data_IF_936920246298
#
_entry.id   IF_936920246298
#
_cell.length_a   1.000
_cell.length_b   1.000
_cell.length_c   1.000
_cell.angle_alpha   90.00
_cell.angle_beta   90.00
_cell.angle_gamma   90.00
#
_symmetry.space_group_name_H-M   'P 1'
#
loop_
_entity.id
_entity.type
_entity.pdbx_description
1 polymer ?
#
# COMPACT_ATOMS: atom_id res chain seq x y z
N UNK A 1 -39.12 15.85 -8.85
CA UNK A 1 -38.08 15.24 -8.19
C UNK A 1 -37.54 14.02 -8.28
N UNK A 2 -37.14 13.29 -9.16
CA UNK A 2 -35.67 13.62 -10.20
C UNK A 2 -34.26 12.55 -9.74
N UNK A 3 -34.06 11.10 -9.94
CA UNK A 3 -33.25 10.82 -10.59
C UNK A 3 -31.73 11.26 -10.10
N UNK A 4 -31.50 10.52 -8.84
CA UNK A 4 -30.03 10.63 -8.30
C UNK A 4 -30.23 9.37 -7.47
N UNK A 5 -31.12 8.29 -7.83
CA UNK A 5 -31.09 6.97 -7.40
C UNK A 5 -30.58 6.16 -8.28
N UNK A 6 -28.94 6.03 -8.63
CA UNK A 6 -28.74 5.02 -8.86
C UNK A 6 -27.16 5.10 -9.95
N UNK A 7 -26.16 4.49 -8.92
CA UNK A 7 -24.84 4.73 -9.13
C UNK A 7 -23.73 4.81 -8.06
N UNK A 8 -23.67 3.84 -6.82
CA UNK A 8 -22.13 4.20 -5.86
C UNK A 8 -22.01 2.88 -5.76
N UNK A 9 -21.11 2.20 -6.11
CA UNK A 9 -20.70 0.87 -5.54
C UNK A 9 -18.99 0.89 -5.85
N UNK A 10 -18.94 0.39 -4.67
CA UNK A 10 -17.64 0.07 -3.99
C UNK A 10 -16.36 1.30 -4.06
N UNK A 11 -15.68 2.01 -3.33
CA UNK A 11 -14.58 2.56 -2.76
C UNK A 11 -13.80 1.90 -2.13
N UNK A 12 -13.77 0.56 -2.06
CA UNK A 12 -12.50 -0.12 -1.40
C UNK A 12 -10.95 -0.16 -1.83
N UNK A 13 -10.41 0.32 -1.54
CA UNK A 13 -9.15 0.55 -2.52
C UNK A 13 -7.69 1.44 -2.39
N UNK A 14 -7.62 2.04 -0.88
CA UNK A 14 -6.65 2.71 -0.56
C UNK A 14 -5.53 1.63 -0.15
N UNK A 15 -5.87 0.55 0.05
CA UNK A 15 -5.22 -0.54 0.90
C UNK A 15 -3.48 -1.24 0.46
N UNK A 16 -3.15 -0.43 -1.13
CA UNK A 16 -1.97 -0.83 -1.49
C UNK A 16 -0.87 0.75 -1.35
N UNK A 17 -1.07 1.42 -1.18
CA UNK A 17 -0.29 2.39 -0.64
C UNK A 17 0.27 2.55 0.52
N UNK A 18 -0.23 2.26 1.48
CA UNK A 18 -0.35 2.32 3.20
C UNK A 18 1.06 2.10 3.30
N UNK A 19 1.46 1.26 3.09
CA UNK A 19 2.71 0.02 3.56
C UNK A 19 4.12 0.68 2.56
N UNK A 20 3.85 0.99 1.93
CA UNK A 20 5.19 1.63 1.07
C UNK A 20 5.73 3.08 1.38
N UNK A 21 4.92 3.40 1.81
CA UNK A 21 5.75 4.65 3.01
C UNK A 21 6.37 4.77 4.29
N UNK A 22 5.98 3.55 4.78
CA UNK A 22 6.84 2.74 5.73
C UNK A 22 7.61 2.49 5.80
N UNK A 23 8.52 2.02 4.78
CA UNK A 23 9.42 1.33 4.37
C UNK A 23 10.32 2.26 3.59
N UNK A 24 9.65 4.10 3.00
CA UNK A 24 10.17 4.68 2.64
C UNK A 24 10.99 5.98 3.55
N UNK A 25 10.25 5.70 4.99
CA UNK A 25 10.72 6.22 5.98
C UNK A 25 11.97 6.05 6.80
N UNK A 26 11.63 4.56 6.82
CA UNK A 26 13.33 4.14 7.60
C UNK A 26 14.39 4.23 6.94
N UNK A 27 14.27 4.36 5.51
CA UNK A 27 15.43 4.44 4.58
C UNK A 27 16.15 6.12 4.83
N UNK A 28 15.20 6.63 5.60
CA UNK A 28 15.18 8.49 5.18
C UNK A 28 16.17 8.35 6.82
N UNK A 29 16.42 7.44 7.72
CA UNK A 29 16.77 7.66 9.04
C UNK A 29 18.58 7.71 8.89
N UNK A 30 18.77 8.72 8.43
CA UNK A 30 20.43 9.81 9.21
C UNK A 30 22.01 8.94 9.38
N UNK A 31 22.20 8.47 8.23
CA UNK A 31 23.52 8.10 8.25
C UNK A 31 24.33 9.93 7.76
N UNK A 32 25.19 10.29 8.28
CA UNK A 32 25.94 11.40 8.36
C UNK A 32 26.71 11.30 7.14
N UNK A 33 26.59 11.53 5.84
CA UNK A 33 26.93 11.48 4.66
C UNK A 33 27.82 12.90 4.52
N UNK A 34 29.32 13.46 5.47
CA UNK A 34 30.00 14.08 5.55
C UNK A 34 31.29 13.47 5.45
N UNK A 35 31.84 12.16 4.87
CA UNK A 35 33.23 12.24 4.53
C UNK A 35 33.03 11.30 3.24
N UNK A 36 32.91 11.26 2.09
CA UNK A 36 33.14 10.22 0.90
C UNK A 36 32.86 11.19 -0.36
N UNK A 37 34.96 11.01 -0.51
CA UNK A 37 35.33 11.85 -1.83
C UNK A 37 34.50 11.52 -2.77
N UNK A 38 34.56 12.51 -4.16
CA UNK A 38 33.68 12.42 -5.22
C UNK A 38 34.13 11.45 -6.06
N UNK A 39 33.77 9.92 -5.92
CA UNK A 39 33.79 9.43 -6.66
C UNK A 39 32.80 9.51 -8.15
N UNK A 40 33.52 10.24 -9.44
CA UNK A 40 32.59 10.04 -10.69
C UNK A 40 31.98 8.34 -10.98
N UNK A 41 30.47 8.36 -10.18
CA UNK A 41 30.20 7.43 -10.77
C UNK A 41 29.58 7.12 -12.55
N UNK A 42 30.59 6.17 -13.35
CA UNK A 42 30.31 6.19 -14.11
C UNK A 42 29.06 6.59 -15.44
N UNK A 43 28.39 6.91 -15.90
CA UNK A 43 27.08 7.38 -16.84
C UNK A 43 26.77 5.78 -17.58
N UNK A 44 27.73 4.92 -17.76
CA UNK A 44 27.78 3.77 -18.01
C UNK A 44 27.07 2.77 -17.06
N UNK A 45 27.03 2.88 -15.95
CA UNK A 45 26.98 2.30 -14.78
C UNK A 45 25.62 2.73 -14.32
N UNK A 46 25.35 3.49 -14.33
CA UNK A 46 23.31 4.74 -14.28
C UNK A 46 22.69 3.56 -15.31
N UNK A 47 23.48 4.25 -16.84
CA UNK A 47 22.50 3.34 -17.86
C UNK A 47 22.05 2.18 -17.79
N UNK A 48 23.39 1.34 -16.85
CA UNK A 48 23.29 -0.21 -17.08
C UNK A 48 21.65 -0.75 -15.65
N UNK A 49 22.15 -0.05 -14.68
CA UNK A 49 21.17 0.01 -13.54
C UNK A 49 19.97 0.22 -14.18
N UNK A 50 19.50 1.41 -15.13
CA UNK A 50 18.18 1.93 -15.82
C UNK A 50 17.83 0.68 -16.76
N UNK A 51 18.80 0.59 -17.40
CA UNK A 51 18.62 -0.59 -18.62
C UNK A 51 18.25 -2.30 -17.66
N UNK A 52 18.51 -2.28 -16.24
CA UNK A 52 18.42 -3.77 -15.70
C UNK A 52 17.09 -3.94 -14.76
N UNK A 53 16.69 -2.27 -14.73
CA UNK A 53 15.63 -2.38 -14.00
C UNK A 53 14.43 -1.86 -15.24
N UNK A 54 14.55 -1.53 -16.38
CA UNK A 54 14.29 -1.65 -17.28
C UNK A 54 13.54 -3.12 -18.27
N UNK A 55 14.64 -3.84 -18.10
CA UNK A 55 14.66 -5.80 -18.24
C UNK A 55 13.25 -6.28 -17.52
N UNK A 56 13.26 -5.95 -16.67
CA UNK A 56 12.08 -6.37 -15.49
C UNK A 56 11.05 -5.80 -15.80
N UNK A 57 10.52 -5.13 -16.57
CA UNK A 57 9.01 -3.99 -17.31
C UNK A 57 8.62 -5.32 -17.42
N UNK A 58 8.01 -5.98 -16.10
CA UNK A 58 6.33 -7.12 -16.35
C UNK A 58 5.92 -6.65 -17.71
N UNK A 59 5.33 -6.92 -18.60
CA UNK A 59 4.78 -6.44 -19.61
C UNK A 59 3.23 -5.69 -19.13
N UNK A 60 2.91 -4.68 -19.58
CA UNK A 60 1.50 -4.09 -19.48
C UNK A 60 0.56 -4.97 -20.60
N UNK A 61 -0.03 -5.82 -20.51
CA UNK A 61 -1.05 -6.90 -21.74
C UNK A 61 -1.91 -5.01 -22.03
N UNK A 62 -2.80 -4.64 -20.72
CA UNK A 62 -3.86 -3.66 -20.95
C UNK A 62 -3.41 -2.32 -20.57
N UNK A 63 -2.42 -1.59 -21.21
CA UNK A 63 -1.65 -0.60 -20.84
C UNK A 63 -2.69 0.51 -21.38
N UNK A 64 -3.10 0.61 -22.45
CA UNK A 64 -4.17 1.67 -23.24
C UNK A 64 -5.54 1.21 -22.24
N UNK A 65 -5.88 0.56 -21.90
CA UNK A 65 -7.06 0.42 -21.22
C UNK A 65 -6.55 1.21 -19.23
N UNK A 66 -5.43 0.70 -18.85
CA UNK A 66 -5.13 1.61 -17.57
C UNK A 66 -4.68 2.11 -17.91
N UNK A 67 -4.33 3.08 -18.22
CA UNK A 67 -3.96 4.74 -18.30
C UNK A 67 -5.02 5.28 -18.85
N UNK A 68 -5.82 5.06 -19.38
CA UNK A 68 -7.65 5.37 -19.49
C UNK A 68 -8.09 5.49 -18.06
N UNK A 69 -8.03 4.14 -17.66
CA UNK A 69 -8.61 4.24 -15.61
C UNK A 69 -7.68 5.50 -15.33
N UNK A 70 -6.55 5.46 -15.59
CA UNK A 70 -5.40 6.12 -14.44
C UNK A 70 -5.99 7.51 -14.78
N UNK A 71 -6.08 8.35 -16.23
CA UNK A 71 -6.44 9.27 -16.59
C UNK A 71 -8.05 9.91 -15.89
N UNK A 72 -8.69 8.93 -15.83
CA UNK A 72 -10.10 9.02 -15.23
C UNK A 72 -10.17 8.94 -13.26
N UNK A 73 -9.14 8.06 -12.93
CA UNK A 73 -8.65 8.31 -11.48
C UNK A 73 -7.94 9.50 -11.22
N UNK A 74 -7.50 10.16 -11.98
CA UNK A 74 -6.66 11.31 -12.18
C UNK A 74 -7.87 12.47 -11.69
N UNK A 75 -8.53 12.77 -13.05
CA UNK A 75 -9.55 13.45 -12.71
C UNK A 75 -10.31 13.33 -11.72
N UNK A 76 -11.10 12.28 -11.08
CA UNK A 76 -11.45 12.39 -9.16
C UNK A 76 -10.59 13.30 -8.46
N UNK A 77 -9.30 12.32 -8.69
CA UNK A 77 -8.59 12.31 -7.68
C UNK A 77 -8.19 14.31 -7.45
N UNK A 78 -7.77 14.84 -8.42
CA UNK A 78 -7.56 16.10 -8.11
C UNK A 78 -8.91 17.02 -7.87
N UNK A 79 -10.01 16.88 -8.14
CA UNK A 79 -11.33 17.28 -8.12
C UNK A 79 -12.17 17.10 -6.90
N UNK A 80 -12.11 15.64 -6.32
CA UNK A 80 -12.52 15.15 -5.17
C UNK A 80 -11.57 14.64 -4.03
N UNK A 81 -11.09 14.00 -4.18
CA UNK A 81 -10.37 13.49 -3.25
C UNK A 81 -9.07 14.17 -2.65
N UNK A 82 -8.12 14.91 -3.41
CA UNK A 82 -7.26 15.82 -3.08
C UNK A 82 -7.58 17.30 -2.21
N UNK A 83 -8.76 18.01 -2.69
CA UNK A 83 -9.75 18.69 -1.77
C UNK A 83 -10.24 18.37 -0.74
N UNK A 84 -10.72 16.76 -0.60
CA UNK A 84 -11.39 16.34 0.67
C UNK A 84 -10.23 15.91 1.71
N UNK A 85 -9.33 15.73 1.28
CA UNK A 85 -7.79 15.01 1.97
C UNK A 85 -7.30 16.94 2.69
N UNK A 86 -7.06 17.28 1.84
CA UNK A 86 -6.55 18.83 2.32
C UNK A 86 -7.97 19.33 3.75
N UNK A 87 -8.49 19.51 3.27
CA UNK A 87 -10.11 19.99 4.29
C UNK A 87 -9.82 19.30 5.27
N UNK A 88 -9.95 17.56 5.33
CA UNK A 88 -9.64 16.49 6.31
C UNK A 88 -8.36 17.20 7.70
N UNK A 89 -7.13 17.21 6.59
CA UNK A 89 -6.18 18.22 7.12
C UNK A 89 -5.90 19.02 7.94
N UNK A 90 -6.79 20.34 7.34
CA UNK A 90 -6.92 21.31 7.81
C UNK A 90 -7.74 21.60 9.07
N UNK A 91 -8.86 20.76 9.03
CA UNK A 91 -9.80 20.77 10.17
C UNK A 91 -9.52 19.71 11.61
N UNK A 92 -8.79 18.58 11.25
CA UNK A 92 -8.18 17.60 12.15
C UNK A 92 -6.70 17.56 12.53
N UNK A 93 -6.29 17.87 13.44
CA UNK A 93 -5.14 17.84 14.41
C UNK A 93 -4.52 16.64 14.26
N UNK A 94 -2.90 16.69 13.32
CA UNK A 94 -2.08 15.48 14.13
C UNK A 94 -3.06 14.42 14.62
N UNK A 95 -2.28 14.72 15.84
CA UNK A 95 -2.99 13.50 17.13
C UNK A 95 -3.73 13.21 16.32
N UNK A 96 -5.26 13.39 16.37
CA UNK A 96 -6.28 13.26 15.49
C UNK A 96 -6.31 12.37 14.45
N UNK A 97 -5.77 12.62 13.39
CA UNK A 97 -5.40 11.99 12.27
C UNK A 97 -4.91 10.70 12.01
N UNK A 98 -4.10 11.11 12.83
CA UNK A 98 -3.11 9.40 13.65
C UNK A 98 -4.01 8.34 14.60
N UNK A 99 -4.53 8.77 15.29
CA UNK A 99 -5.48 8.10 15.80
C UNK A 99 -7.20 7.52 14.98
N UNK A 100 -7.21 8.03 14.28
CA UNK A 100 -8.06 7.65 13.12
C UNK A 100 -7.94 6.77 12.16
N UNK A 101 -6.30 6.93 12.02
CA UNK A 101 -5.55 5.58 11.28
C UNK A 101 -5.20 4.33 12.03
N UNK A 102 -5.19 4.29 13.19
CA UNK A 102 -5.23 3.21 14.10
C UNK A 102 -6.39 2.65 14.23
N UNK A 103 -7.12 3.75 14.37
CA UNK A 103 -8.72 2.94 14.84
C UNK A 103 -9.05 1.93 13.57
N UNK A 104 -9.04 2.75 12.31
CA UNK A 104 -8.94 1.81 10.94
C UNK A 104 -8.25 0.56 10.46
N UNK A 105 -7.15 0.73 11.48
CA UNK A 105 -6.45 -0.64 11.23
C UNK A 105 -6.60 -1.79 12.09
N UNK A 106 -7.01 -0.89 13.24
CA UNK A 106 -7.78 -1.54 14.28
C UNK A 106 -8.77 -2.88 13.92
N UNK A 107 -9.72 -1.91 12.75
CA UNK A 107 -10.66 -2.62 12.57
C UNK A 107 -10.39 -3.42 11.67
N UNK A 108 -9.39 -3.62 10.70
CA UNK A 108 -9.02 -4.39 9.86
C UNK A 108 -8.05 -5.70 10.44
N UNK A 109 -7.76 -5.68 11.90
CA UNK A 109 -7.26 -6.61 12.12
C UNK A 109 -8.17 -8.29 11.93
N UNK A 110 -8.98 -8.37 12.31
CA UNK A 110 -10.12 -9.33 12.37
C UNK A 110 -9.51 -10.12 10.72
N UNK A 111 -9.43 -9.22 9.68
CA UNK A 111 -9.56 -9.94 8.24
C UNK A 111 -7.70 -9.85 8.09
N UNK A 112 -7.06 -9.42 8.95
CA UNK A 112 -5.56 -9.96 8.78
C UNK A 112 -5.49 -11.34 9.25
N UNK A 113 -5.77 -11.09 10.44
CA UNK A 113 -5.97 -12.45 11.30
C UNK A 113 -6.42 -13.56 10.64
N UNK A 114 -7.64 -13.46 9.84
CA UNK A 114 -7.58 -14.95 8.70
C UNK A 114 -7.02 -15.20 8.07
N UNK A 115 -6.14 -14.13 7.62
CA UNK A 115 -5.22 -14.40 6.05
C UNK A 115 -4.12 -14.74 6.79
N UNK A 116 -3.41 -14.26 8.10
CA UNK A 116 -2.76 -14.86 8.59
C UNK A 116 -2.79 -16.23 8.80
N UNK A 117 -3.82 -16.80 9.13
CA UNK A 117 -4.00 -18.22 9.76
C UNK A 117 -4.23 -18.86 8.33
N UNK A 118 -4.62 -18.34 7.13
CA UNK A 118 -4.89 -18.92 5.58
C UNK A 118 -3.96 -19.26 4.85
N UNK A 119 -2.77 -18.16 5.55
CA UNK A 119 -1.24 -18.09 5.00
C UNK A 119 -0.23 -19.47 6.03
N UNK A 120 -1.13 -20.26 6.88
CA UNK A 120 -0.47 -20.52 8.04
C UNK A 120 0.63 -20.04 8.99
N UNK A 121 0.41 -19.12 8.83
CA UNK A 121 1.72 -17.73 9.79
C UNK A 121 0.91 -17.49 11.30
N UNK A 122 1.05 -18.81 11.89
CA UNK A 122 0.27 -18.51 13.41
C UNK A 122 0.94 -17.79 14.67
N UNK A 123 2.81 -17.39 14.01
CA UNK A 123 2.74 -16.81 14.58
C UNK A 123 2.78 -15.13 14.57
N UNK A 124 2.76 -14.81 13.05
CA UNK A 124 1.93 -13.48 12.68
C UNK A 124 0.61 -13.52 13.28
N UNK A 125 -0.45 -14.30 13.48
CA UNK A 125 -1.86 -14.19 13.99
C UNK A 125 -2.06 -14.30 15.05
N UNK A 126 -1.11 -14.79 15.87
CA UNK A 126 -0.90 -14.36 16.91
C UNK A 126 -0.64 -12.81 17.89
N UNK A 127 0.54 -12.36 16.56
CA UNK A 127 0.83 -11.00 16.62
C UNK A 127 -0.69 -10.07 16.59
N UNK A 128 -1.10 -10.41 15.48
CA UNK A 128 -2.37 -9.68 14.82
C UNK A 128 -3.36 -9.68 16.36
N UNK A 129 -3.52 -10.79 16.36
CA UNK A 129 -4.62 -10.86 17.63
C UNK A 129 -4.38 -10.11 18.98
N UNK A 130 -2.92 -10.72 19.70
CA UNK A 130 -2.20 -9.35 20.64
C UNK A 130 -2.56 -7.89 20.20
N UNK A 131 -2.41 -8.14 19.23
CA UNK A 131 -2.36 -5.92 18.85
C UNK A 131 -3.76 -5.96 18.90
N UNK A 132 -4.84 -6.44 18.26
CA UNK A 132 -6.39 -6.40 18.51
C UNK A 132 -7.19 -6.01 19.76
N UNK A 133 -6.21 -7.33 20.86
CA UNK A 133 -7.04 -7.14 21.53
C UNK A 133 -6.43 -6.06 23.02
N UNK A 134 -5.43 -5.73 22.59
CA UNK A 134 -4.58 -4.66 23.21
C UNK A 134 -4.68 -3.23 22.88
N UNK A 135 -5.50 -3.01 21.80
CA UNK A 135 -5.63 -1.77 21.05
C UNK A 135 -6.62 -1.80 21.65
N UNK A 136 -7.50 -2.57 21.20
CA UNK A 136 -8.80 -2.33 21.73
C UNK A 136 -9.52 -1.91 23.10
N UNK A 137 -9.20 -3.22 23.98
CA UNK A 137 -8.97 -2.42 25.66
C UNK A 137 -8.14 -1.38 25.75
N UNK A 138 -7.50 -1.44 25.72
CA UNK A 138 -6.32 -0.19 26.74
C UNK A 138 -6.33 0.76 25.99
N UNK A 139 -6.06 0.56 23.95
CA UNK A 139 -5.64 2.08 23.30
C UNK A 139 -7.13 2.65 22.95
N UNK A 140 -8.13 2.40 23.53
CA UNK A 140 -9.49 3.28 23.84
C UNK A 140 -10.40 2.95 22.20
N UNK A 141 -10.72 1.66 21.64
CA UNK A 141 -11.13 1.09 20.71
C UNK A 141 -10.32 1.03 19.65
N UNK A 142 -8.78 1.04 19.87
CA UNK A 142 -7.85 1.19 18.60
C UNK A 142 -7.26 2.20 17.89
N UNK A 143 -7.99 4.14 18.54
CA UNK A 143 -7.53 4.60 18.79
C UNK A 143 -6.07 5.59 19.16
N UNK A 144 -5.73 4.71 20.14
CA UNK A 144 -4.43 4.66 20.50
C UNK A 144 -3.87 3.24 20.02
N UNK A 145 -1.93 2.92 20.49
CA UNK A 145 -1.08 2.05 20.12
C UNK A 145 -0.46 1.72 21.12
N UNK A 146 -1.08 1.19 22.28
CA UNK A 146 -0.21 0.17 23.40
C UNK A 146 0.61 -0.94 23.16
N UNK A 147 0.35 -1.66 22.06
CA UNK A 147 0.66 -2.82 21.28
C UNK A 147 1.95 -2.93 20.92
N UNK A 148 2.72 -1.75 20.11
CA UNK A 148 3.46 -1.15 19.52
C UNK A 148 4.85 -0.85 20.90
N UNK A 149 4.26 -0.21 21.94
CA UNK A 149 4.78 0.52 22.43
C UNK A 149 5.33 -0.90 23.82
N UNK A 150 4.62 -2.16 23.71
CA UNK A 150 5.16 -3.16 24.24
C UNK A 150 6.08 -4.45 23.10
N UNK A 151 6.24 -3.63 22.74
CA UNK A 151 7.05 -4.68 21.24
C UNK A 151 6.27 -5.78 20.52
N UNK A 152 4.66 -5.15 20.43
CA UNK A 152 4.30 -6.42 19.33
C UNK A 152 3.92 -5.74 17.83
N UNK A 153 4.93 -6.65 16.83
CA UNK A 153 5.36 -5.70 15.33
C UNK A 153 3.93 -5.62 14.67
N UNK A 154 3.78 -4.85 14.08
CA UNK A 154 2.66 -4.30 12.98
C UNK A 154 2.65 -5.22 11.55
N UNK A 155 2.08 -5.67 10.98
CA UNK A 155 1.75 -5.68 9.68
C UNK A 155 0.47 -6.03 8.84
N UNK A 156 0.39 -6.05 7.93
CA UNK A 156 -1.05 -6.26 7.11
C UNK A 156 -1.45 -7.38 6.42
N UNK A 157 -2.27 -8.41 6.28
CA UNK A 157 -2.20 -9.27 5.27
C UNK A 157 -3.80 -9.30 4.70
N UNK A 158 -3.76 -9.24 3.43
CA UNK A 158 -4.63 -9.56 2.36
C UNK A 158 -5.11 -10.64 1.93
N UNK A 159 -6.49 -11.28 1.24
CA UNK A 159 -7.00 -12.39 0.52
C UNK A 159 -5.46 -12.73 -0.66
N UNK A 160 -5.54 -11.11 -1.54
CA UNK A 160 -4.55 -11.37 -2.69
C UNK A 160 -3.42 -11.99 -1.92
N UNK A 161 -3.11 -11.89 -0.82
CA UNK A 161 -1.44 -12.43 -0.51
C UNK A 161 -1.76 -13.34 -0.39
N UNK A 162 -2.82 -14.01 0.72
CA UNK A 162 -3.22 -15.61 0.88
C UNK A 162 -3.49 -16.14 -0.47
N UNK A 163 -4.09 -16.06 -1.72
CA UNK A 163 -3.81 -16.61 -3.23
C UNK A 163 -2.60 -16.52 -3.66
N UNK A 164 -1.87 -15.59 -3.29
CA UNK A 164 -0.29 -15.75 -3.66
C UNK A 164 0.24 -17.34 -2.83
N UNK A 165 0.38 -16.98 -1.96
CA UNK A 165 0.66 -18.21 -0.93
C UNK A 165 0.52 -19.64 -0.87
N UNK A 166 -1.27 -19.59 -1.77
CA UNK A 166 -1.52 -20.82 -2.34
C UNK A 166 -0.89 -20.99 -3.60
N UNK A 167 -0.45 -20.48 -4.28
CA UNK A 167 0.42 -20.81 -5.75
C UNK A 167 -0.47 -19.98 -6.62
N UNK A 168 -1.32 -19.07 -6.89
CA UNK A 168 -2.21 -17.83 -7.60
C UNK A 168 -0.96 -17.25 -8.31
N UNK A 169 -0.62 -17.08 -9.11
CA UNK A 169 -0.07 -16.33 -9.87
C UNK A 169 -0.61 -14.66 -10.06
N UNK A 170 0.26 -13.64 -10.04
CA UNK A 170 -0.55 -12.44 -9.59
C UNK A 170 -1.43 -12.62 -11.32
N UNK A 171 -1.31 -12.75 -12.03
CA UNK A 171 -2.10 -12.29 -13.53
C UNK A 171 -1.78 -10.81 -13.95
N UNK A 172 -2.39 -10.41 -15.16
CA UNK A 172 -2.23 -9.58 -15.75
C UNK A 172 -2.45 -8.09 -14.58
N UNK A 173 -1.88 -6.98 -15.08
CA UNK A 173 -1.71 -5.65 -14.41
C UNK A 173 -3.28 -4.95 -14.72
N UNK A 174 -3.68 -4.49 -13.55
CA UNK A 174 -4.81 -3.84 -13.94
C UNK A 174 -4.93 -2.34 -13.34
N UNK A 175 -5.40 -0.95 -13.83
CA UNK A 175 -5.84 -0.38 -12.95
C UNK A 175 -7.17 0.18 -13.12
N UNK A 176 -8.09 0.42 -11.75
CA UNK A 176 -9.30 0.55 -11.44
C UNK A 176 -9.26 2.05 -11.17
N UNK A 177 -10.11 2.52 -11.92
CA UNK A 177 -10.94 3.87 -10.80
C UNK A 177 -11.11 3.80 -9.21
N UNK A 178 -10.42 4.76 -8.25
CA UNK A 178 -11.21 4.67 -7.38
C UNK A 178 -10.43 3.55 -6.12
N UNK A 179 -9.98 2.11 -6.75
CA UNK A 179 -9.55 1.40 -6.13
C UNK A 179 -7.65 1.41 -6.15
N UNK A 180 -7.40 2.16 -7.66
CA UNK A 180 -5.85 2.45 -7.57
C UNK A 180 -4.81 0.69 -8.55
N UNK A 181 -4.15 0.88 -8.26
CA UNK A 181 -2.81 -0.17 -9.25
C UNK A 181 -3.29 -1.37 -8.57
N UNK A 182 -3.84 -2.37 -9.48
CA UNK A 182 -4.03 -4.32 -9.07
C UNK A 182 -3.91 -5.46 -10.14
N UNK A 183 -3.56 -5.94 -9.30
CA UNK A 183 -3.60 -7.37 -10.18
C UNK A 183 -4.83 -7.98 -10.47
N UNK A 184 -4.93 -9.08 -11.59
CA UNK A 184 -6.07 -9.86 -11.51
C UNK A 184 -6.50 -10.70 -10.33
N UNK A 185 -5.49 -11.57 -9.50
CA UNK A 185 -5.36 -12.06 -8.20
C UNK A 185 -5.74 -11.09 -7.20
N UNK A 186 -5.05 -10.10 -7.16
CA UNK A 186 -5.66 -9.46 -6.05
C UNK A 186 -6.65 -8.29 -5.94
N UNK A 187 -7.16 -8.69 -7.08
CA UNK A 187 -8.60 -7.64 -7.77
C UNK A 187 -9.87 -8.70 -7.01
N UNK A 188 -9.57 -10.13 -7.16
CA UNK A 188 -10.39 -10.74 -6.91
C UNK A 188 -10.20 -11.23 -5.20
N UNK A 189 -9.13 -10.83 -5.02
CA UNK A 189 -9.03 -11.36 -3.39
C UNK A 189 -9.18 -9.89 -2.63
N UNK A 190 -9.56 -8.83 -3.56
CA UNK A 190 -10.15 -7.42 -2.87
C UNK A 190 -11.77 -8.35 -2.61
N UNK A 191 -11.98 -8.94 -3.48
CA UNK A 191 -13.78 -9.05 -3.64
C UNK A 191 -14.33 -10.16 -2.58
N UNK A 192 -13.35 -10.93 -2.50
CA UNK A 192 -13.52 -12.15 -1.51
C UNK A 192 -13.12 -11.38 0.21
N UNK A 193 -12.42 -10.42 0.24
CA UNK A 193 -12.03 -10.07 1.34
C UNK A 193 -13.04 -8.90 2.01
N UNK A 194 -14.09 -8.04 1.10
CA UNK A 194 -15.25 -7.99 1.14
C UNK A 194 -16.18 -8.70 1.55
N UNK A 195 -16.52 -9.63 0.70
CA UNK A 195 -17.13 -10.55 0.94
C UNK A 195 -17.07 -11.54 2.62
N UNK A 196 -15.89 -11.41 2.73
CA UNK A 196 -15.67 -11.92 4.46
C UNK A 196 -16.00 -10.78 5.67
N UNK A 197 -16.31 -9.59 5.25
CA UNK A 197 -16.47 -8.31 6.18
C UNK A 197 -17.97 -8.66 6.61
N UNK A 198 -18.19 -8.82 8.27
CA UNK A 198 -19.44 -9.16 8.58
C UNK A 198 -20.58 -8.02 8.29
N UNK A 199 -20.41 -6.59 7.79
CA UNK A 199 -21.14 -5.71 7.59
C UNK A 199 -21.46 -5.66 6.61
N UNK A 200 -21.35 -5.86 5.78
CA UNK A 200 -21.71 -6.56 4.17
C UNK A 200 -23.44 -7.12 4.48
N UNK A 201 -23.57 -8.35 4.74
CA UNK A 201 -24.52 -8.54 5.35
C UNK A 201 -25.56 -8.35 6.29
N UNK A 202 -24.89 -7.41 6.60
CA UNK A 202 -25.93 -6.73 7.68
C UNK A 202 -26.03 -5.24 6.97
N UNK A 203 -27.95 -5.28 6.72
CA UNK A 203 -28.83 -4.57 5.57
C UNK A 203 -29.39 -3.38 6.13
N UNK A 204 -28.96 -2.94 7.48
CA UNK A 204 -29.79 -1.88 8.51
C UNK A 204 -29.30 -0.62 8.11
N UNK A 205 -30.25 0.52 7.97
CA UNK A 205 -29.77 1.95 7.42
C UNK A 205 -28.30 2.25 8.65
N UNK A 206 -28.09 2.14 9.62
CA UNK A 206 -27.33 2.06 10.52
C UNK A 206 -25.71 1.51 10.29
N UNK A 207 -25.97 0.41 9.71
CA UNK A 207 -24.74 -0.63 9.46
C UNK A 207 -24.59 -0.18 8.14
N UNK A 208 -25.24 0.32 6.97
CA UNK A 208 -24.76 0.97 5.87
C UNK A 208 -24.04 2.27 6.30
N UNK A 209 -24.61 3.37 6.87
CA UNK A 209 -23.73 4.22 7.13
C UNK A 209 -22.07 4.14 7.63
N UNK A 210 -22.36 3.04 8.81
CA UNK A 210 -20.85 2.77 9.26
C UNK A 210 -19.88 2.05 7.78
N UNK A 211 -20.57 1.20 7.42
CA UNK A 211 -19.75 0.53 5.97
C UNK A 211 -19.38 1.55 5.14
N UNK A 212 -19.81 2.69 4.69
CA UNK A 212 -19.90 3.94 3.95
C UNK A 212 -18.79 4.70 4.93
N UNK A 213 -19.33 5.27 5.98
CA UNK A 213 -18.86 6.49 7.07
C UNK A 213 -16.78 5.42 7.07
N UNK A 214 -16.68 3.91 6.91
CA UNK A 214 -15.57 3.45 7.28
C UNK A 214 -14.69 3.88 6.20
N UNK A 215 -15.26 3.17 4.95
CA UNK A 215 -14.89 3.28 3.42
C UNK A 215 -14.29 4.60 3.02
N UNK A 216 -15.23 5.95 3.31
CA UNK A 216 -15.05 7.59 3.15
C UNK A 216 -14.09 7.84 3.74
N UNK A 217 -14.32 7.58 4.90
CA UNK A 217 -12.91 7.88 5.96
C UNK A 217 -11.51 7.32 5.51
N UNK A 218 -11.72 5.94 5.51
CA UNK A 218 -10.37 5.24 5.09
C UNK A 218 -10.15 6.26 3.83
N UNK A 219 -10.95 5.81 2.69
CA UNK A 219 -10.10 6.64 1.23
C UNK A 219 -9.46 7.94 1.97
N UNK A 220 -9.88 8.87 2.71
CA UNK A 220 -9.52 10.39 2.64
C UNK A 220 -8.57 10.10 3.74
N UNK A 221 -8.65 9.57 4.92
CA UNK A 221 -7.62 9.42 5.57
C UNK A 221 -5.99 8.85 4.96
N UNK A 222 -6.49 8.21 3.92
CA UNK A 222 -5.17 7.26 3.08
C UNK A 222 -4.64 8.41 2.39
N UNK A 223 -5.57 9.02 1.41
CA UNK A 223 -4.98 9.90 0.40
C UNK A 223 -4.57 11.28 1.17
N UNK A 224 -5.14 11.60 2.36
CA UNK A 224 -4.48 12.95 3.34
C UNK A 224 -2.87 12.14 3.32
N UNK A 225 -2.32 11.06 3.84
CA UNK A 225 -1.14 10.82 4.34
C UNK A 225 -0.21 10.93 2.94
N UNK A 226 -0.57 10.38 1.95
CA UNK A 226 0.14 10.66 0.32
C UNK A 226 -0.41 12.26 -0.30
N UNK A 227 -0.68 13.06 0.47
CA UNK A 227 -0.89 14.38 -0.36
C UNK A 227 1.07 14.52 -1.32
N UNK A 228 1.59 14.99 -0.09
CA UNK A 228 3.18 15.16 -0.16
C UNK A 228 3.89 14.31 -1.22
N UNK A 229 3.82 13.01 -0.93
CA UNK A 229 4.73 12.06 -1.58
C UNK A 229 3.92 12.06 -3.13
N UNK A 230 3.23 12.24 -3.25
CA UNK A 230 2.47 11.60 -4.53
C UNK A 230 2.42 12.91 -5.52
N UNK A 231 2.17 14.00 -5.04
CA UNK A 231 2.53 14.98 -5.57
C UNK A 231 4.07 15.89 -5.96
N UNK A 232 5.24 14.56 -5.46
CA UNK A 232 6.22 15.02 -5.15
C UNK A 232 6.49 13.80 -6.67
N UNK A 233 6.16 12.62 -6.55
CA UNK A 233 6.44 11.57 -7.61
C UNK A 233 5.79 11.95 -8.93
N UNK A 234 4.64 12.53 -9.31
CA UNK A 234 4.21 13.45 -10.16
C UNK A 234 4.76 14.44 -10.51
N UNK A 235 5.17 15.29 -10.17
CA UNK A 235 6.12 16.54 -10.99
C UNK A 235 7.59 16.00 -10.58
N UNK A 236 8.16 14.97 -10.87
CA UNK A 236 9.68 14.36 -10.80
C UNK A 236 9.61 13.37 -12.04
N UNK A 237 8.56 12.50 -11.96
CA UNK A 237 8.12 11.49 -13.05
C UNK A 237 8.04 12.05 -14.76
N UNK A 238 8.61 11.24 -15.77
CA UNK A 238 8.68 11.26 -16.81
C UNK A 238 7.36 10.97 -17.17
N UNK A 239 6.89 9.53 -16.78
CA UNK A 239 5.89 8.74 -16.61
C UNK A 239 5.61 8.48 -15.24
N UNK A 240 4.06 9.61 -14.70
CA UNK A 240 3.93 9.15 -13.33
C UNK A 240 3.02 7.54 -13.30
N UNK A 241 1.95 7.19 -14.57
CA UNK A 241 1.63 5.85 -14.33
C UNK A 241 2.80 4.74 -14.59
N UNK A 242 3.77 4.67 -15.45
CA UNK A 242 5.21 3.40 -15.50
C UNK A 242 5.37 3.78 -14.01
N UNK A 243 5.66 4.98 -13.18
CA UNK A 243 5.98 5.30 -11.85
C UNK A 243 5.39 4.45 -11.02
N UNK A 244 4.07 4.50 -10.50
CA UNK A 244 2.88 3.92 -9.90
C UNK A 244 3.25 2.69 -9.72
N UNK A 245 2.78 1.99 -11.11
CA UNK A 245 2.89 0.44 -11.49
C UNK A 245 4.00 0.10 -11.43
N UNK A 246 5.23 0.54 -11.27
CA UNK A 246 6.77 -0.16 -11.04
C UNK A 246 6.82 -0.18 -9.52
N UNK A 247 6.87 1.11 -8.97
CA UNK A 247 6.19 0.86 -7.43
C UNK A 247 5.21 -0.07 -6.70
N UNK A 248 4.17 -0.41 -7.27
CA UNK A 248 3.14 -1.35 -7.12
C UNK A 248 3.87 -2.66 -7.18
N UNK A 249 4.02 -3.15 -8.21
CA UNK A 249 4.59 -4.37 -8.42
C UNK A 249 5.59 -4.36 -7.45
N UNK A 250 6.72 -3.75 -6.78
CA UNK A 250 7.82 -3.68 -6.22
C UNK A 250 6.97 -4.29 -4.53
N UNK A 251 6.14 -2.98 -4.11
CA UNK A 251 5.97 -3.42 -3.04
C UNK A 251 5.06 -4.22 -2.89
N UNK A 252 4.37 -4.70 -3.88
CA UNK A 252 3.27 -6.11 -3.93
C UNK A 252 4.22 -7.63 -4.03
N UNK A 253 5.36 -7.15 -4.59
CA UNK A 253 6.40 -8.48 -4.61
C UNK A 253 6.92 -8.92 -2.88
N UNK A 254 7.12 -7.55 -2.18
CA UNK A 254 7.48 -7.84 -0.80
C UNK A 254 6.55 -7.76 0.26
N UNK A 255 5.60 -7.49 0.28
CA UNK A 255 4.59 -7.76 0.45
C UNK A 255 4.24 -9.26 1.08
N UNK A 256 4.56 -9.94 -0.34
CA UNK A 256 4.19 -11.38 -0.36
C UNK A 256 5.42 -12.07 0.18
N UNK A 257 6.17 -11.80 0.43
CA UNK A 257 7.70 -12.06 1.11
C UNK A 257 7.40 -11.60 2.55
N UNK A 258 6.17 -11.19 2.90
CA UNK A 258 6.32 -10.68 4.30
C UNK A 258 7.33 -9.88 4.49
N UNK A 259 8.78 -8.87 3.43
CA UNK A 259 9.27 -7.81 4.01
C UNK A 259 10.49 -8.34 3.38
N UNK A 260 10.67 -9.64 3.68
CA UNK A 260 11.65 -10.47 3.28
C UNK A 260 12.31 -9.80 1.94
N UNK A 261 13.61 -9.76 1.77
CA UNK A 261 14.19 -8.77 0.31
C UNK A 261 14.91 -10.13 -0.01
N UNK A 262 14.20 -10.94 -1.20
CA UNK A 262 14.83 -12.03 -1.67
C UNK A 262 16.11 -11.37 -2.42
N UNK A 263 17.39 -11.66 -2.24
CA UNK A 263 18.57 -10.52 -2.74
C UNK A 263 18.73 -11.59 -4.03
N UNK A 264 17.92 -12.83 -4.67
CA UNK A 264 18.95 -13.42 -5.59
C UNK A 264 17.75 -12.92 -7.02
N UNK A 265 16.69 -11.76 -6.54
CA UNK A 265 15.79 -11.40 -8.22
C UNK A 265 16.96 -9.79 -7.51
N UNK A 266 17.66 -9.38 -7.21
CA UNK A 266 18.42 -8.43 -7.08
C UNK A 266 19.14 -8.13 -8.31
N UNK A 267 19.52 -7.31 -9.16
CA UNK A 267 20.21 -7.44 -9.87
C UNK A 267 21.72 -7.73 -9.44
N UNK A 268 22.48 -8.65 -10.28
CA UNK A 268 23.79 -9.10 -9.82
C UNK A 268 24.30 -7.76 -9.83
N UNK A 269 24.89 -7.24 -9.12
CA UNK A 269 25.83 -5.65 -8.84
C UNK A 269 27.36 -6.56 -8.64
N UNK A 270 27.46 -7.59 -10.04
CA UNK A 270 28.70 -8.46 -9.67
C UNK A 270 29.51 -8.02 -8.68
N UNK A 271 30.30 -8.96 -8.50
CA UNK A 271 31.15 -9.01 -7.56
C UNK A 271 32.55 -7.78 -8.00
N UNK A 272 32.16 -7.14 -7.14
CA UNK A 272 33.89 -6.14 -7.68
C UNK A 272 34.75 -6.66 -6.97
N UNK A 273 35.58 -7.11 -8.41
CA UNK A 273 36.75 -7.84 -8.05
C UNK A 273 38.06 -7.34 -7.77
N UNK A 274 38.01 -7.64 -6.14
CA UNK A 274 38.95 -7.67 -4.91
C UNK A 274 40.19 -7.00 -5.78
N UNK A 275 40.38 -5.94 -5.70
CA UNK A 275 41.75 -5.64 -6.23
C UNK A 275 42.99 -5.81 -5.25
N UNK A 276 43.19 -6.72 -4.89
CA UNK A 276 44.58 -7.95 -5.10
C UNK A 276 45.66 -7.36 -6.25
N UNK A 277 46.09 -6.51 -5.84
CA UNK A 277 47.04 -5.88 -6.26
C UNK A 277 48.11 -4.43 -6.37
N UNK A 278 48.64 -3.76 -5.16
CA UNK A 278 49.66 -2.58 -5.61
C UNK A 278 50.22 -2.98 -4.28
N UNK A 279 51.53 -3.75 -4.37
CA UNK A 279 53.18 -3.64 -3.32
C UNK A 279 53.27 -2.25 -3.29
#
# INVERSE_FOLDING_TARGET
MAFAARFFVALAGVFSLSTAAAAAQDAAGGGDIRDRGEETVAQSDIDSAVSAAASDEVADPWEGFNRKMFSAHLFLDRNLLVPAAKSYRAVTPKKGRRGIRRFLANLRAPGVFINDILQGEFGRAGETLGRFVVNTTIGAGGFADPAAQIGIPAHSEDFGQTLAVWGIDSGPYLFLPLIGPTSSRDGFGNVIQIGMDPLVYVRTPPANIARYTRTGVGGVSAREQFLEPLAEIESKSLDYYASLRSFYLQSRKREIANGVVDYSDLPDIGEFEEFDELE
#
